data_IF_190041677337
#
_entry.id   IF_190041677337
#
_cell.length_a   1.000
_cell.length_b   1.000
_cell.length_c   1.000
_cell.angle_alpha   90.00
_cell.angle_beta   90.00
_cell.angle_gamma   90.00
#
_symmetry.space_group_name_H-M   'P 1'
#
loop_
_entity.id
_entity.type
_entity.pdbx_description
1 polymer ?
#
# COMPACT_ATOMS: atom_id res chain seq x y z
N UNK A 1 4.66 -7.64 2.48
CA UNK A 1 4.03 -7.96 0.66
C UNK A 1 3.07 -6.46 0.78
N UNK A 2 3.29 -5.62 -0.80
CA UNK A 2 2.47 -4.64 -0.69
C UNK A 2 1.20 -4.86 -2.02
N UNK A 3 -0.06 -3.94 -1.03
CA UNK A 3 -1.10 -4.84 -1.90
C UNK A 3 -2.13 -3.68 -2.21
N UNK A 4 -1.97 -3.53 -3.52
CA UNK A 4 -1.83 -2.03 -4.35
C UNK A 4 -2.93 -2.08 -5.60
N UNK A 5 -3.53 -1.03 -6.20
CA UNK A 5 -4.25 -1.26 -7.83
C UNK A 5 -3.81 -0.47 -8.33
N UNK A 6 -4.20 0.20 -9.56
CA UNK A 6 -3.92 1.58 -10.47
C UNK A 6 -2.59 1.86 -10.52
N UNK A 7 -2.32 3.39 -10.17
CA UNK A 7 -1.09 3.92 -10.24
C UNK A 7 0.08 3.19 -9.08
N UNK A 8 -0.46 2.83 -7.91
CA UNK A 8 -0.26 2.33 -7.04
C UNK A 8 0.90 0.79 -7.16
N UNK A 9 0.59 0.38 -8.40
CA UNK A 9 1.50 -0.79 -8.87
C UNK A 9 2.64 0.01 -9.35
N UNK A 10 2.83 0.83 -10.18
CA UNK A 10 3.70 1.07 -10.45
C UNK A 10 4.85 1.81 -9.70
N UNK A 11 4.72 2.76 -8.86
CA UNK A 11 5.37 3.47 -7.62
C UNK A 11 5.70 2.18 -6.82
N UNK A 12 4.95 1.12 -6.44
CA UNK A 12 5.46 -0.33 -5.93
C UNK A 12 6.71 -1.03 -6.47
N UNK A 13 5.90 -0.56 -7.96
CA UNK A 13 7.71 -1.68 -8.75
C UNK A 13 8.87 -0.93 -8.83
N UNK A 14 8.62 0.24 -8.27
CA UNK A 14 9.78 1.05 -8.60
C UNK A 14 10.22 1.12 -7.49
N UNK A 15 9.99 1.32 -6.28
CA UNK A 15 10.07 1.06 -4.89
C UNK A 15 10.86 -0.18 -4.50
N UNK A 16 10.18 -1.04 -4.76
CA UNK A 16 10.58 -2.91 -4.67
C UNK A 16 12.45 -2.84 -5.37
N UNK A 17 12.14 -2.32 -6.34
CA UNK A 17 14.25 -2.28 -6.69
C UNK A 17 15.18 -1.89 -6.18
N UNK A 18 14.68 -1.19 -4.75
CA UNK A 18 15.74 -1.40 -3.71
C UNK A 18 15.82 -1.90 -2.58
N UNK A 19 15.09 -3.06 -2.64
CA UNK A 19 14.85 -4.70 -2.08
C UNK A 19 14.66 -5.63 -2.82
N UNK A 20 15.38 -5.81 -3.39
CA UNK A 20 15.74 -6.79 -4.33
C UNK A 20 15.56 -8.30 -3.49
N UNK A 21 14.50 -9.11 -4.63
CA UNK A 21 13.96 -10.05 -3.76
C UNK A 21 12.88 -10.30 -2.14
N UNK A 22 12.98 -9.02 -1.54
CA UNK A 22 12.16 -9.19 0.11
C UNK A 22 10.68 -8.50 -0.29
N UNK A 23 10.44 -7.61 -1.67
CA UNK A 23 8.98 -7.40 -1.76
C UNK A 23 8.43 -8.25 -3.13
N UNK A 24 7.19 -8.67 -2.18
CA UNK A 24 6.05 -9.14 -3.07
C UNK A 24 5.08 -8.01 -3.42
N UNK A 25 4.47 -8.16 -4.37
CA UNK A 25 3.37 -7.29 -4.91
C UNK A 25 2.13 -7.47 -5.85
N UNK A 26 1.38 -7.05 -4.67
CA UNK A 26 -0.33 -7.74 -5.37
C UNK A 26 -0.92 -6.70 -5.76
N UNK A 27 -1.25 -6.57 -7.13
CA UNK A 27 -1.97 -6.06 -8.28
C UNK A 27 -4.04 -6.78 -7.98
N UNK A 28 -4.45 -6.01 -7.17
CA UNK A 28 -5.57 -6.29 -6.70
C UNK A 28 -6.56 -6.70 -7.94
N UNK A 29 -6.33 -5.84 -9.02
CA UNK A 29 -7.28 -6.01 -9.97
C UNK A 29 -8.71 -5.73 -10.11
N UNK A 30 -9.42 -6.54 -8.83
CA UNK A 30 -10.73 -6.13 -8.56
C UNK A 30 -11.08 -5.98 -7.12
N UNK A 31 -11.41 -4.60 -7.08
CA UNK A 31 -12.00 -4.41 -5.73
C UNK A 31 -13.21 -5.39 -5.19
N UNK A 32 -14.10 -5.19 -6.04
CA UNK A 32 -15.15 -5.77 -5.42
C UNK A 32 -15.81 -6.81 -6.71
N UNK A 33 -16.03 -7.82 -6.55
CA UNK A 33 -15.05 -8.78 -5.32
C UNK A 33 -14.07 -8.93 -5.37
N UNK A 34 -13.50 -8.40 -3.79
CA UNK A 34 -12.01 -8.81 -3.95
C UNK A 34 -11.92 -10.29 -3.95
N UNK A 35 -10.47 -10.32 -4.21
CA UNK A 35 -9.78 -11.76 -4.11
C UNK A 35 -9.31 -12.01 -2.67
N UNK A 36 -9.73 -11.88 -1.77
CA UNK A 36 -9.36 -12.12 -0.22
C UNK A 36 -8.45 -13.12 0.02
N UNK A 37 -8.35 -14.64 -0.75
CA UNK A 37 -7.75 -15.57 -0.71
C UNK A 37 -6.15 -15.94 -0.60
N UNK A 38 -6.45 -14.54 -1.80
CA UNK A 38 -4.52 -14.30 -2.74
C UNK A 38 -4.49 -13.22 -1.63
N UNK A 39 -4.59 -12.50 -0.26
CA UNK A 39 -4.62 -11.60 0.46
C UNK A 39 -4.02 -12.30 1.55
N UNK A 40 -4.76 -13.29 2.15
CA UNK A 40 -4.37 -13.97 3.10
C UNK A 40 -3.34 -14.84 3.29
N UNK A 41 -3.36 -15.30 1.82
CA UNK A 41 -2.02 -16.66 1.78
C UNK A 41 -0.73 -15.32 1.60
N UNK A 42 -0.59 -14.12 0.98
CA UNK A 42 0.42 -13.61 0.66
C UNK A 42 1.13 -12.55 2.12
N UNK A 43 -0.36 -12.85 3.22
CA UNK A 43 0.12 -12.13 4.92
C UNK A 43 0.36 -13.22 5.37
N UNK A 44 -0.23 -14.39 5.80
CA UNK A 44 0.43 -15.55 5.83
C UNK A 44 2.37 -16.01 5.37
N UNK A 45 2.64 -15.38 4.55
CA UNK A 45 4.04 -15.80 3.76
C UNK A 45 4.88 -14.65 4.19
N UNK A 46 4.49 -13.39 4.22
CA UNK A 46 4.96 -12.09 4.28
C UNK A 46 5.40 -11.62 6.02
N UNK A 47 4.14 -11.79 6.55
CA UNK A 47 4.21 -11.16 8.00
C UNK A 47 4.30 -9.47 7.99
N UNK A 48 4.43 -8.90 7.27
CA UNK A 48 4.51 -7.38 6.98
C UNK A 48 3.41 -7.23 5.71
N UNK A 49 2.94 -6.07 5.83
CA UNK A 49 1.52 -5.59 5.23
C UNK A 49 1.53 -3.76 4.92
N UNK A 50 2.34 -4.12 3.72
CA UNK A 50 1.44 -2.25 3.10
C UNK A 50 0.80 -2.12 2.15
N UNK A 51 -0.55 -1.54 2.32
CA UNK A 51 -1.63 -1.37 1.01
C UNK A 51 -1.51 0.16 0.92
N UNK A 52 -1.30 0.10 -0.50
CA UNK A 52 -1.04 1.22 -1.18
C UNK A 52 -2.02 1.86 -2.13
N UNK A 53 -2.58 3.43 -1.93
CA UNK A 53 -3.21 3.92 -3.38
C UNK A 53 -3.48 4.88 -3.82
N UNK A 54 -3.77 5.84 -4.61
CA UNK A 54 -4.04 6.48 -5.46
C UNK A 54 -4.71 8.03 -4.47
N UNK A 55 -5.62 7.08 -4.01
CA UNK A 55 -7.00 7.88 -3.31
C UNK A 55 -6.21 8.84 -1.50
N UNK A 56 -7.07 10.35 -1.63
CA UNK A 56 -6.54 10.36 0.10
C UNK A 56 -6.74 8.99 1.13
N UNK A 57 -5.95 9.06 1.96
CA UNK A 57 -6.07 7.86 2.80
C UNK A 57 -6.89 7.98 3.59
N UNK A 58 -7.24 9.15 3.76
CA UNK A 58 -8.25 9.33 5.27
C UNK A 58 -10.02 8.78 4.73
N UNK A 59 -10.39 8.16 5.32
CA UNK A 59 -11.82 6.88 5.26
C UNK A 59 -11.19 6.54 3.89
N UNK A 60 -10.88 5.95 3.43
CA UNK A 60 -10.29 5.35 2.30
C UNK A 60 -10.24 3.50 1.95
N UNK A 61 -10.75 3.16 0.67
CA UNK A 61 -10.43 1.40 0.25
C UNK A 61 -9.42 1.44 1.43
N UNK A 62 -8.17 1.57 1.20
CA UNK A 62 -6.85 1.02 1.43
C UNK A 62 -6.65 1.36 3.34
N UNK A 63 -7.22 2.10 4.12
CA UNK A 63 -7.88 2.37 5.15
C UNK A 63 -8.22 0.97 5.87
N UNK A 64 -9.92 0.98 5.25
CA UNK A 64 -10.99 -0.50 5.48
C UNK A 64 -10.24 -1.56 5.14
N UNK A 65 -8.89 -2.12 4.20
CA UNK A 65 -8.94 -2.82 3.61
C UNK A 65 -7.79 -3.63 4.90
N UNK A 66 -6.87 -2.21 5.51
CA UNK A 66 -6.04 -2.25 6.31
C UNK A 66 -6.64 -3.09 7.56
N UNK A 67 -7.52 -2.16 7.96
CA UNK A 67 -8.72 -2.88 9.34
C UNK A 67 -8.94 -4.10 8.91
N UNK A 68 -9.39 -4.48 8.13
CA UNK A 68 -9.91 -5.76 7.45
C UNK A 68 -8.39 -7.06 7.55
N UNK A 69 -7.19 -7.04 7.27
CA UNK A 69 -6.45 -8.02 7.12
C UNK A 69 -5.76 -7.29 8.68
N UNK A 70 -5.78 -6.70 9.41
CA UNK A 70 -5.45 -5.99 10.75
C UNK A 70 -6.26 -7.21 11.39
N UNK A 71 -7.46 -7.03 11.43
CA UNK A 71 -8.68 -7.89 12.32
C UNK A 71 -8.50 -9.67 12.01
N UNK A 72 -8.08 -9.91 10.96
CA UNK A 72 -8.74 -11.43 9.57
C UNK A 72 -7.76 -11.97 9.93
N UNK A 73 -6.28 -11.14 10.08
CA UNK A 73 -4.94 -11.95 10.32
C UNK A 73 -3.65 -11.40 10.89
N UNK A 74 -4.25 -11.15 11.92
CA UNK A 74 -3.41 -10.42 13.36
C UNK A 74 -2.12 -11.37 13.62
N UNK A 75 -2.63 -12.72 13.98
CA UNK A 75 -1.97 -13.87 14.16
C UNK A 75 -0.19 -14.46 13.17
N UNK A 76 -0.62 -13.68 11.81
CA UNK A 76 0.71 -13.79 11.14
C UNK A 76 1.07 -11.84 10.80
N UNK A 77 0.70 -11.34 11.27
CA UNK A 77 1.21 -10.03 11.34
C UNK A 77 2.67 -9.95 12.32
N UNK A 78 3.98 -9.36 11.84
CA UNK A 78 4.90 -8.94 12.46
C UNK A 78 4.95 -7.27 12.78
N UNK A 79 4.15 -6.65 12.21
CA UNK A 79 4.11 -5.25 12.07
C UNK A 79 2.90 -5.33 12.23
N UNK A 80 2.33 -3.42 12.62
CA UNK A 80 0.62 -3.27 11.88
C UNK A 80 1.12 -3.02 10.24
N UNK A 81 -0.56 -3.16 10.28
CA UNK A 81 -0.49 -3.01 8.85
C UNK A 81 -0.35 -1.52 8.34
N UNK A 82 0.65 -1.36 7.54
CA UNK A 82 1.24 0.09 6.47
C UNK A 82 -0.04 0.63 5.78
N UNK A 83 0.02 1.47 5.78
CA UNK A 83 -1.03 2.64 4.57
C UNK A 83 -0.43 3.75 4.51
N UNK A 84 -0.65 4.23 2.69
CA UNK A 84 0.19 5.27 2.02
C UNK A 84 -1.21 5.29 1.24
N UNK A 85 -1.33 6.70 0.88
CA UNK A 85 -2.01 7.45 0.04
C UNK A 85 -2.03 8.73 -0.29
N UNK A 86 -2.73 9.75 -1.39
CA UNK A 86 -2.36 10.78 -1.46
C UNK A 86 -3.12 11.41 0.30
N UNK A 87 -2.50 13.23 0.01
CA UNK A 87 -2.40 13.80 0.87
C UNK A 87 -4.21 14.42 0.87
N UNK A 88 -4.65 14.00 2.32
CA UNK A 88 -5.46 14.68 2.52
C UNK A 88 -6.35 16.28 2.18
N UNK A 89 -6.37 16.14 0.83
CA UNK A 89 -6.77 17.71 0.19
C UNK A 89 -8.30 18.23 -0.41
N UNK A 90 -8.89 18.89 -0.25
CA UNK A 90 -10.06 19.39 -0.65
C UNK A 90 -9.99 19.03 -1.97
N UNK A 91 -8.69 19.31 -2.73
CA UNK A 91 -9.12 19.66 -4.20
C UNK A 91 -7.58 19.21 -4.85
N UNK A 92 -7.72 18.71 -5.77
CA UNK A 92 -6.56 17.93 -6.80
C UNK A 92 -6.05 19.34 -7.23
N UNK A 93 -4.25 19.75 -6.73
CA UNK A 93 -3.78 21.17 -7.25
C UNK A 93 -4.02 20.75 -8.86
N UNK A 94 -3.96 21.66 -9.32
CA UNK A 94 -3.68 21.95 -10.77
C UNK A 94 -2.20 22.47 -11.09
N UNK A 95 -1.67 22.82 -9.97
CA UNK A 95 -0.15 23.28 -10.09
C UNK A 95 0.79 21.53 -10.32
N UNK A 96 1.11 21.71 -11.42
CA UNK A 96 2.09 19.95 -11.33
C UNK A 96 2.65 19.69 -9.91
N UNK A 97 3.53 21.15 -9.74
CA UNK A 97 4.53 20.59 -8.28
C UNK A 97 3.97 20.25 -7.57
N UNK A 98 2.48 20.44 -6.87
CA UNK A 98 1.40 20.78 -6.02
C UNK A 98 0.86 19.39 -5.91
N UNK A 99 0.77 18.96 -7.15
CA UNK A 99 -0.15 17.36 -7.43
C UNK A 99 1.08 16.87 -7.39
N UNK A 100 2.11 16.38 -7.51
CA UNK A 100 3.37 15.97 -7.56
C UNK A 100 3.55 15.60 -5.79
N UNK A 101 3.30 16.16 -5.07
CA UNK A 101 3.82 16.65 -3.37
C UNK A 101 2.22 15.83 -2.93
N UNK A 102 0.91 16.24 -3.08
CA UNK A 102 0.12 15.78 -2.97
C UNK A 102 0.03 13.94 -2.97
N UNK A 103 0.40 13.72 -4.25
CA UNK A 103 0.50 12.21 -4.36
C UNK A 103 1.37 11.46 -4.03
N UNK A 104 1.51 9.71 -4.06
CA UNK A 104 2.28 8.91 -3.83
C UNK A 104 3.25 8.88 -4.87
N UNK A 105 4.76 8.30 -5.00
CA UNK A 105 5.19 8.16 -5.36
C UNK A 105 6.72 7.02 -4.97
N UNK A 106 7.59 6.84 -6.17
CA UNK A 106 8.27 5.94 -5.72
C UNK A 106 9.43 6.34 -4.77
N UNK A 107 10.10 7.27 -4.47
CA UNK A 107 10.37 7.95 -3.30
C UNK A 107 9.96 7.73 -2.25
N UNK A 108 8.41 8.53 -1.94
CA UNK A 108 7.49 7.96 -0.87
C UNK A 108 7.00 6.96 0.02
N UNK A 109 6.91 5.79 -1.55
CA UNK A 109 7.16 4.43 -1.24
C UNK A 109 8.02 3.78 -0.36
N UNK A 110 9.04 3.64 -1.12
CA UNK A 110 10.96 3.45 -0.73
C UNK A 110 10.71 3.71 0.62
N UNK A 111 10.75 4.82 1.08
CA UNK A 111 10.68 5.26 2.38
C UNK A 111 10.05 4.53 3.07
N UNK A 112 8.38 4.65 3.27
CA UNK A 112 7.67 3.96 4.15
C UNK A 112 7.61 2.67 3.71
N UNK A 113 8.55 2.06 2.93
CA UNK A 113 8.38 0.70 2.69
C UNK A 113 9.80 0.17 3.64
N UNK A 114 10.68 0.87 3.25
CA UNK A 114 12.13 0.88 4.37
C UNK A 114 11.76 0.91 5.83
N UNK A 115 11.14 1.62 6.48
CA UNK A 115 10.32 1.76 8.00
C UNK A 115 9.68 0.77 8.32
N UNK A 116 8.99 -0.15 7.35
CA UNK A 116 8.28 -1.13 7.60
C UNK A 116 9.15 -2.62 7.77
N UNK A 117 10.36 -2.43 6.65
CA UNK A 117 10.96 -3.61 7.12
C UNK A 117 11.77 -3.88 8.29
N UNK A 118 11.74 -2.41 8.62
CA UNK A 118 13.01 -2.07 9.77
C UNK A 118 12.31 -2.70 11.72
N UNK A 119 10.95 -2.41 10.85
CA UNK A 119 9.85 -2.73 12.56
C UNK A 119 10.21 -4.13 12.77
#
# INVERSE_FOLDING_TARGET
>A
VIITYGMGVYWAKEAAKSFAGQVEIIDLRTLNPIDWTCIVEAVKKHSRVFVLTEEPLMNSFAESLAGRISKECFQYLDAPVWTLGAANLPAIPLNVELEKMMLPNAEKVREALQQLLAY
#
